data_IF_046539958111
#
_entry.id   IF_046539958111
#
_cell.length_a   1.000
_cell.length_b   1.000
_cell.length_c   1.000
_cell.angle_alpha   90.00
_cell.angle_beta   90.00
_cell.angle_gamma   90.00
#
_symmetry.space_group_name_H-M   'P 1'
#
loop_
_entity.id
_entity.type
_entity.pdbx_description
1 polymer ?
#
# COMPACT_ATOMS: atom_id res chain seq x y z
N UNK A 1 -41.05 44.43 10.08
CA UNK A 1 -41.10 43.05 8.83
C UNK A 1 -39.91 42.55 8.42
N UNK A 2 -39.27 41.26 8.98
CA UNK A 2 -39.82 40.32 9.15
C UNK A 2 -38.76 39.95 10.92
N UNK A 3 -38.95 39.48 11.70
CA UNK A 3 -37.74 38.55 12.52
C UNK A 3 -37.65 37.25 11.88
N UNK A 4 -36.02 37.06 11.66
CA UNK A 4 -35.70 35.72 11.49
C UNK A 4 -35.63 35.14 12.05
N UNK A 5 -36.43 34.35 12.71
CA UNK A 5 -36.23 32.84 13.70
C UNK A 5 -35.24 31.92 13.56
N UNK A 6 -34.37 32.17 14.51
CA UNK A 6 -32.97 31.57 14.97
C UNK A 6 -33.52 30.48 15.38
N UNK A 7 -34.37 29.63 15.37
CA UNK A 7 -34.91 28.14 15.56
C UNK A 7 -33.39 27.52 15.88
N UNK A 8 -32.49 27.71 16.85
CA UNK A 8 -31.86 26.87 17.24
C UNK A 8 -32.36 25.74 17.91
N UNK A 9 -32.72 24.52 17.46
CA UNK A 9 -32.95 23.31 18.36
C UNK A 9 -31.88 23.26 19.45
N UNK A 10 -32.22 23.63 20.58
CA UNK A 10 -31.17 23.54 21.90
C UNK A 10 -31.65 21.98 22.30
N UNK A 11 -30.50 21.20 21.51
CA UNK A 11 -30.54 19.74 21.91
C UNK A 11 -30.30 19.48 23.44
N UNK A 12 -31.53 18.82 23.87
CA UNK A 12 -30.98 18.25 25.61
C UNK A 12 -30.03 17.40 25.98
N UNK A 13 -29.65 17.52 26.95
CA UNK A 13 -28.58 16.13 27.29
C UNK A 13 -29.06 15.01 27.17
N UNK A 14 -30.46 14.71 27.35
CA UNK A 14 -31.20 13.43 26.97
C UNK A 14 -31.40 12.96 25.91
N UNK A 15 -31.44 14.24 24.70
CA UNK A 15 -31.92 13.76 23.29
C UNK A 15 -30.36 13.33 23.13
N UNK A 16 -29.05 14.04 23.37
CA UNK A 16 -28.06 13.89 22.88
C UNK A 16 -27.36 12.18 23.24
N UNK A 17 -27.84 11.47 25.09
CA UNK A 17 -27.70 10.51 25.31
C UNK A 17 -28.64 9.37 24.55
N UNK A 18 -29.77 9.76 23.88
CA UNK A 18 -30.43 8.79 23.41
C UNK A 18 -29.73 8.40 21.81
N UNK A 19 -29.50 9.51 21.72
CA UNK A 19 -28.39 9.58 19.68
C UNK A 19 -27.38 8.81 20.02
N UNK A 20 -26.65 8.65 20.99
CA UNK A 20 -24.93 7.70 21.59
C UNK A 20 -25.58 6.40 21.60
N UNK A 21 -26.94 6.49 22.49
CA UNK A 21 -27.04 5.20 22.46
C UNK A 21 -27.13 4.45 21.23
N UNK A 22 -28.21 4.97 20.27
CA UNK A 22 -28.67 4.32 19.06
C UNK A 22 -27.89 3.93 18.04
N UNK A 23 -26.66 5.07 18.12
CA UNK A 23 -25.28 4.61 17.40
C UNK A 23 -24.43 3.32 18.05
N UNK A 24 -24.26 3.62 19.38
CA UNK A 24 -23.92 2.33 19.79
C UNK A 24 -24.14 1.09 19.46
N UNK A 25 -26.12 0.50 19.20
CA UNK A 25 -26.31 -0.09 19.10
C UNK A 25 -26.55 -0.39 17.98
N UNK A 26 -26.73 0.43 16.74
CA UNK A 26 -26.13 -0.10 15.14
C UNK A 26 -24.45 -0.65 15.16
N UNK A 27 -23.96 0.19 15.92
CA UNK A 27 -22.44 -0.73 15.61
C UNK A 27 -22.26 -1.90 16.40
N UNK A 28 -23.10 -2.35 17.30
CA UNK A 28 -22.90 -3.69 18.06
C UNK A 28 -23.68 -4.60 17.59
N UNK A 29 -24.49 -3.92 16.55
CA UNK A 29 -25.69 -5.55 15.42
C UNK A 29 -24.93 -5.48 14.42
N UNK A 30 -23.87 -4.53 14.14
CA UNK A 30 -22.72 -4.68 12.85
C UNK A 30 -21.11 -5.70 13.75
N UNK A 31 -21.35 -5.88 14.81
CA UNK A 31 -19.78 -6.48 15.37
C UNK A 31 -20.09 -8.18 14.90
N UNK A 32 -19.14 -8.26 13.66
CA UNK A 32 -18.25 -9.24 13.72
C UNK A 32 -18.25 -10.32 14.27
N UNK A 33 -19.02 -11.64 13.27
CA UNK A 33 -18.55 -13.12 13.40
C UNK A 33 -17.98 -13.61 11.36
N UNK A 34 -16.86 -13.02 11.56
CA UNK A 34 -16.26 -14.07 10.37
C UNK A 34 -14.57 -13.42 10.05
N UNK A 35 -14.27 -13.07 11.30
CA UNK A 35 -12.77 -12.62 11.43
C UNK A 35 -12.40 -13.53 13.18
N UNK A 36 -12.35 -14.79 12.90
CA UNK A 36 -12.29 -15.45 14.13
C UNK A 36 -11.52 -17.25 13.38
N UNK A 37 -10.99 -17.18 11.96
CA UNK A 37 -10.30 -18.48 11.88
C UNK A 37 -9.18 -17.70 11.55
N UNK A 38 -8.04 -17.58 13.13
CA UNK A 38 -6.59 -17.45 12.77
C UNK A 38 -5.54 -18.73 12.10
N UNK A 39 -6.32 -19.32 11.54
CA UNK A 39 -5.75 -20.41 10.35
C UNK A 39 -6.15 -20.94 9.39
N UNK A 40 -6.12 -19.63 8.71
CA UNK A 40 -6.72 -19.78 6.83
C UNK A 40 -6.16 -18.44 5.91
N UNK A 41 -5.28 -17.51 6.55
CA UNK A 41 -5.24 -16.36 5.51
C UNK A 41 -3.51 -16.89 4.59
N UNK A 42 -3.64 -18.09 4.08
CA UNK A 42 -3.23 -17.97 2.52
C UNK A 42 -4.14 -17.52 2.06
N UNK A 43 -4.33 -16.38 1.78
CA UNK A 43 -5.24 -16.01 0.86
C UNK A 43 -4.05 -16.13 -0.56
N UNK A 44 -4.58 -16.99 -1.14
CA UNK A 44 -3.74 -17.72 -2.62
C UNK A 44 -3.99 -16.67 -3.66
N UNK A 45 -3.15 -15.58 -3.55
CA UNK A 45 -3.27 -14.09 -4.15
C UNK A 45 -2.46 -15.23 -5.63
N UNK A 46 -2.34 -15.62 -6.10
CA UNK A 46 -2.30 -16.60 -7.68
C UNK A 46 -3.54 -15.93 -8.68
N UNK A 47 -4.75 -16.21 -7.84
CA UNK A 47 -5.77 -16.05 -8.71
C UNK A 47 -6.08 -14.42 -9.49
N UNK A 48 -5.79 -13.78 -7.86
CA UNK A 48 -5.37 -11.76 -8.65
C UNK A 48 -4.13 -11.88 -9.56
N UNK A 49 -3.07 -12.76 -9.33
CA UNK A 49 -2.23 -12.06 -10.32
C UNK A 49 -2.58 -12.85 -11.36
N UNK A 50 -2.80 -13.93 -11.77
CA UNK A 50 -3.49 -14.56 -12.96
C UNK A 50 -4.26 -13.85 -13.65
N UNK A 51 -5.41 -13.10 -13.48
CA UNK A 51 -6.09 -11.90 -13.74
C UNK A 51 -5.69 -10.59 -14.05
N UNK A 52 -4.47 -10.06 -13.00
CA UNK A 52 -3.75 -9.12 -14.15
C UNK A 52 -2.56 -9.71 -14.77
N UNK A 53 -2.55 -10.49 -14.84
CA UNK A 53 -1.37 -11.04 -16.55
C UNK A 53 -2.56 -11.34 -17.64
N UNK A 54 -3.61 -11.88 -17.46
CA UNK A 54 -4.52 -12.07 -18.37
C UNK A 54 -5.23 -10.76 -18.91
N UNK A 55 -5.21 -9.41 -18.17
CA UNK A 55 -6.08 -8.27 -18.42
C UNK A 55 -5.10 -7.34 -19.14
N UNK A 56 -5.04 -6.28 -19.18
CA UNK A 56 -3.55 -5.52 -20.09
C UNK A 56 -2.68 -5.46 -19.16
N UNK A 57 -2.58 -6.17 -17.82
CA UNK A 57 -1.09 -5.92 -17.85
C UNK A 57 -0.68 -4.78 -17.64
N UNK A 58 -1.06 -3.72 -16.55
CA UNK A 58 -0.52 -2.56 -16.46
C UNK A 58 -0.07 -2.29 -15.16
N UNK A 59 0.93 -1.06 -15.03
CA UNK A 59 1.74 -0.75 -13.08
C UNK A 59 0.58 -0.52 -12.54
N UNK A 60 -0.68 0.34 -12.66
CA UNK A 60 -1.46 0.57 -12.53
C UNK A 60 -1.80 -0.47 -11.33
N UNK A 61 -2.86 -1.55 -11.74
CA UNK A 61 -3.46 -2.90 -11.42
C UNK A 61 -2.27 -3.30 -10.24
N UNK A 62 -1.26 -3.66 -10.97
CA UNK A 62 0.01 -4.42 -10.26
C UNK A 62 0.45 -3.62 -8.69
N UNK A 63 0.24 -2.32 -9.29
CA UNK A 63 0.60 -1.01 -7.90
C UNK A 63 -0.69 -1.28 -6.79
N UNK A 64 -1.89 -1.36 -7.28
CA UNK A 64 -3.31 -1.45 -6.62
C UNK A 64 -3.15 -2.25 -5.68
N UNK A 65 -2.66 -3.53 -6.42
CA UNK A 65 -2.89 -5.08 -6.16
C UNK A 65 -1.50 -5.25 -4.59
N UNK A 66 -0.47 -4.52 -4.88
CA UNK A 66 0.45 -4.31 -4.33
C UNK A 66 0.59 -3.93 -2.65
N UNK A 67 0.20 -2.65 -2.78
CA UNK A 67 -0.48 -1.88 -1.60
C UNK A 67 -1.46 -2.07 -1.08
N UNK A 68 -2.56 -3.12 -1.53
CA UNK A 68 -3.10 -4.09 -0.51
C UNK A 68 -2.68 -5.43 -0.54
N UNK A 69 -1.63 -6.08 -0.86
CA UNK A 69 -0.88 -7.02 -0.41
C UNK A 69 -0.15 -6.68 1.04
N UNK A 70 0.63 -5.19 1.12
CA UNK A 70 1.62 -4.92 1.70
C UNK A 70 0.50 -4.07 3.11
N UNK A 71 -0.53 -3.47 3.09
CA UNK A 71 -1.59 -3.06 4.08
C UNK A 71 -1.61 -4.84 4.93
N UNK A 72 -2.29 -5.51 3.98
CA UNK A 72 -2.22 -7.18 4.62
C UNK A 72 -1.37 -7.88 5.16
N UNK A 73 -0.19 -7.18 5.16
CA UNK A 73 0.90 -7.56 6.05
C UNK A 73 1.42 -7.74 7.45
N UNK A 74 0.89 -6.49 7.46
CA UNK A 74 0.85 -5.77 9.20
C UNK A 74 0.35 -6.91 10.48
N UNK A 75 1.03 -6.88 11.31
CA UNK A 75 2.64 -6.72 11.84
C UNK A 75 3.49 -7.42 10.67
N UNK A 76 4.77 -6.59 10.30
CA UNK A 76 5.30 -7.60 9.53
C UNK A 76 6.91 -8.00 10.23
N UNK A 77 6.26 -9.21 9.33
CA UNK A 77 7.57 -10.52 9.77
C UNK A 77 8.11 -10.94 8.52
N UNK A 78 9.41 -11.63 8.54
CA UNK A 78 10.50 -11.77 7.50
C UNK A 78 9.57 -13.07 6.67
N UNK A 79 8.67 -14.14 7.02
CA UNK A 79 7.85 -14.49 6.10
C UNK A 79 6.53 -14.02 4.89
N UNK A 80 6.05 -12.66 5.76
CA UNK A 80 5.71 -11.97 4.86
C UNK A 80 6.00 -11.23 3.92
N UNK A 81 7.39 -10.27 4.58
CA UNK A 81 8.47 -9.66 3.94
C UNK A 81 8.66 -10.33 2.70
N UNK A 82 9.55 -11.60 2.55
CA UNK A 82 9.79 -12.84 2.02
C UNK A 82 8.26 -12.99 0.46
N UNK A 83 7.32 -12.70 0.86
CA UNK A 83 6.19 -13.22 -0.21
C UNK A 83 6.12 -11.83 -0.58
N UNK A 84 5.82 -10.76 0.44
CA UNK A 84 5.85 -9.73 -0.69
C UNK A 84 7.11 -9.01 -1.67
N UNK A 85 8.37 -8.94 -1.22
CA UNK A 85 9.62 -9.09 -2.14
C UNK A 85 9.02 -10.16 -3.76
N UNK A 86 8.71 -11.07 -2.95
CA UNK A 86 8.23 -11.82 -4.04
C UNK A 86 6.89 -11.85 -5.08
N UNK A 87 6.29 -11.10 -4.60
CA UNK A 87 4.95 -10.49 -5.55
C UNK A 87 5.51 -8.90 -6.02
N UNK A 88 6.65 -8.37 -5.60
CA UNK A 88 7.04 -6.68 -6.02
C UNK A 88 7.83 -7.69 -7.45
N UNK A 89 8.62 -8.50 -7.31
CA UNK A 89 9.76 -9.07 -8.56
C UNK A 89 8.87 -9.81 -9.31
N UNK A 90 7.58 -10.72 -9.42
CA UNK A 90 6.63 -10.63 -10.03
C UNK A 90 6.28 -10.17 -11.15
N UNK A 91 5.93 -8.90 -10.50
CA UNK A 91 5.52 -7.81 -11.14
C UNK A 91 6.99 -6.72 -12.03
N UNK A 92 7.76 -6.71 -11.74
CA UNK A 92 9.17 -6.46 -12.59
C UNK A 92 9.05 -7.08 -13.48
N UNK A 93 9.17 -8.44 -13.68
CA UNK A 93 9.22 -9.60 -14.31
C UNK A 93 8.11 -9.43 -15.59
N UNK A 94 7.16 -8.92 -15.35
CA UNK A 94 5.70 -9.07 -15.95
C UNK A 94 5.87 -7.68 -16.54
N UNK A 95 6.45 -6.46 -16.37
CA UNK A 95 6.26 -5.06 -16.77
C UNK A 95 7.50 -4.64 -17.58
N UNK A 96 8.05 -4.41 -18.46
CA UNK A 96 8.54 -4.26 -19.50
C UNK A 96 9.20 -2.62 -19.36
N UNK A 97 10.75 -2.61 -19.17
CA UNK A 97 10.85 -1.15 -18.51
C UNK A 97 10.91 -0.47 -19.85
N UNK A 98 11.77 -0.50 -21.00
CA UNK A 98 10.99 0.24 -22.60
C UNK A 98 9.82 0.60 -22.40
N UNK A 99 8.89 -0.12 -22.19
CA UNK A 99 7.38 0.67 -22.18
C UNK A 99 6.86 1.14 -21.02
N UNK A 100 7.33 1.11 -19.71
CA UNK A 100 6.94 1.62 -18.68
C UNK A 100 7.71 3.17 -18.40
N UNK A 101 8.86 3.01 -18.46
CA UNK A 101 9.67 3.89 -18.26
C UNK A 101 9.44 5.39 -17.49
N UNK A 102 8.08 6.02 -18.38
CA UNK A 102 7.97 7.06 -18.27
C UNK A 102 6.37 7.50 -17.28
N UNK A 103 6.37 5.83 -16.92
CA UNK A 103 4.91 5.73 -16.02
C UNK A 103 5.16 5.82 -14.68
N UNK A 104 4.10 6.80 -14.02
CA UNK A 104 4.45 6.93 -11.91
C UNK A 104 4.41 5.68 -11.42
N UNK A 105 3.48 4.62 -11.72
CA UNK A 105 2.67 3.29 -10.84
C UNK A 105 4.15 2.15 -11.01
N UNK A 106 4.75 2.15 -12.33
CA UNK A 106 5.82 1.72 -12.38
C UNK A 106 7.61 2.04 -11.41
N UNK A 107 7.40 3.41 -11.58
CA UNK A 107 8.49 3.70 -10.93
C UNK A 107 8.23 3.47 -8.97
N UNK A 108 7.25 3.42 -9.07
CA UNK A 108 6.65 3.30 -7.58
C UNK A 108 6.89 2.00 -7.14
N UNK A 109 6.53 0.97 -8.12
CA UNK A 109 6.51 -0.59 -7.84
C UNK A 109 8.57 -0.99 -7.67
N UNK A 110 9.06 0.01 -8.91
CA UNK A 110 10.89 -0.19 -8.74
C UNK A 110 11.50 -0.08 -7.63
N UNK A 111 10.82 1.41 -7.09
CA UNK A 111 11.35 2.50 -5.77
C UNK A 111 10.91 1.16 -4.37
N UNK A 112 9.81 1.22 -4.21
CA UNK A 112 9.60 0.20 -3.48
C UNK A 112 9.80 -1.58 -3.38
N UNK A 113 10.10 -2.25 -4.03
CA UNK A 113 11.05 -3.36 -4.23
C UNK A 113 12.33 -2.76 -3.71
N UNK A 114 12.95 -2.30 -4.30
CA UNK A 114 14.31 -1.65 -3.88
C UNK A 114 13.89 -0.98 -2.49
N UNK A 115 13.13 -0.89 -1.42
CA UNK A 115 12.96 0.15 -0.22
C UNK A 115 12.82 -1.13 0.38
N UNK A 116 12.38 -2.42 0.27
CA UNK A 116 12.16 -3.63 1.15
C UNK A 116 12.97 -4.52 0.59
N UNK A 117 13.95 -4.87 -0.73
CA UNK A 117 15.39 -5.37 -0.58
C UNK A 117 16.18 -4.64 0.58
N UNK A 118 16.30 -3.36 0.63
CA UNK A 118 16.86 -2.32 2.06
C UNK A 118 16.86 -2.65 3.13
N UNK A 119 15.92 -3.33 3.30
CA UNK A 119 15.22 -4.02 4.70
C UNK A 119 15.55 -5.55 5.16
N UNK A 120 15.37 -6.07 3.77
CA UNK A 120 15.86 -7.43 4.19
C UNK A 120 17.07 -7.43 3.91
N UNK A 121 17.94 -6.99 2.66
CA UNK A 121 20.00 -7.69 3.09
C UNK A 121 20.20 -6.00 2.30
N UNK A 122 20.36 -4.96 3.44
CA UNK A 122 20.94 -3.70 3.03
C UNK A 122 22.08 -3.81 1.96
N UNK A 123 23.03 -4.84 2.42
CA UNK A 123 24.13 -4.48 1.60
C UNK A 123 24.37 -5.00 0.10
N UNK A 124 23.26 -5.63 -0.11
CA UNK A 124 23.12 -5.87 -1.59
C UNK A 124 21.74 -5.28 -2.47
N UNK A 125 21.45 -4.55 -1.38
CA UNK A 125 20.13 -3.19 -2.25
C UNK A 125 20.51 -2.79 -3.32
N UNK A 126 21.81 -2.14 -3.08
CA UNK A 126 22.21 -1.09 -3.95
C UNK A 126 21.64 -1.40 -5.38
N UNK A 127 22.03 -2.49 -5.79
CA UNK A 127 21.57 -2.24 -7.58
C UNK A 127 20.38 -2.47 -7.87
N UNK A 128 19.24 -2.92 -6.86
CA UNK A 128 17.59 -2.14 -7.08
C UNK A 128 17.69 -1.04 -7.07
N UNK A 129 18.25 -0.45 -6.36
CA UNK A 129 17.98 1.00 -6.19
C UNK A 129 18.91 1.90 -8.10
N UNK A 130 20.09 1.58 -8.46
CA UNK A 130 20.59 1.36 -9.40
C UNK A 130 19.21 1.67 -11.03
N UNK A 131 18.92 0.32 -10.80
CA UNK A 131 17.95 -0.47 -11.99
C UNK A 131 16.52 0.55 -12.05
N UNK A 132 16.22 0.96 -10.30
CA UNK A 132 14.92 2.25 -10.55
C UNK A 132 15.55 3.22 -11.34
N UNK A 133 16.56 3.45 -10.59
CA UNK A 133 16.76 4.67 -11.34
C UNK A 133 17.15 5.11 -12.89
N UNK A 134 17.95 3.92 -13.66
CA UNK A 134 18.04 4.01 -15.12
C UNK A 134 16.86 3.60 -15.84
N UNK A 135 15.79 2.98 -15.15
CA UNK A 135 14.32 2.67 -15.48
C UNK A 135 13.74 3.67 -15.75
N UNK A 136 13.25 4.92 -14.65
CA UNK A 136 12.47 5.71 -14.59
C UNK A 136 13.46 6.97 -14.13
N UNK A 137 13.98 7.22 -15.02
CA UNK A 137 15.06 8.27 -14.26
C UNK A 137 14.37 9.63 -14.77
N UNK A 138 13.24 9.80 -14.88
CA UNK A 138 12.55 10.77 -15.20
C UNK A 138 11.71 11.69 -13.60
N UNK A 139 11.50 10.69 -12.58
CA UNK A 139 11.07 11.22 -11.65
C UNK A 139 11.81 11.37 -10.46
N UNK A 140 11.97 12.49 -9.40
CA UNK A 140 12.66 12.97 -8.60
C UNK A 140 12.73 11.93 -7.64
N UNK A 141 11.63 11.66 -7.15
CA UNK A 141 11.07 10.59 -5.85
C UNK A 141 11.87 9.23 -5.91
N UNK A 142 12.66 8.71 -7.49
CA UNK A 142 13.50 7.59 -7.70
C UNK A 142 14.57 8.02 -7.11
N UNK A 143 15.50 8.98 -7.60
CA UNK A 143 16.77 9.60 -7.42
C UNK A 143 16.79 9.88 -5.99
N UNK A 144 15.46 10.44 -5.09
CA UNK A 144 15.37 10.70 -3.91
C UNK A 144 15.70 9.73 -2.46
N UNK A 145 14.97 8.46 -3.22
CA UNK A 145 14.76 6.92 -2.75
C UNK A 145 16.20 6.75 -2.22
N UNK A 146 17.03 6.48 -4.19
CA UNK A 146 18.32 5.89 -3.67
C UNK A 146 19.09 7.19 -2.78
N UNK A 147 19.25 8.20 -2.75
CA UNK A 147 20.03 9.01 -1.89
C UNK A 147 19.75 8.64 -0.39
N UNK A 148 18.83 8.80 -0.11
CA UNK A 148 18.27 8.36 1.49
C UNK A 148 18.72 6.98 1.53
N UNK A 149 18.80 5.91 0.66
CA UNK A 149 19.65 4.58 1.38
C UNK A 149 20.99 4.75 1.16
N UNK A 150 22.04 5.43 -0.08
CA UNK A 150 23.47 5.75 0.06
C UNK A 150 23.50 6.77 2.09
N UNK A 151 22.36 7.59 2.38
CA UNK A 151 22.71 8.10 3.36
C UNK A 151 22.38 7.34 4.80
N UNK A 152 21.44 6.35 4.82
CA UNK A 152 21.15 5.13 5.66
C UNK A 152 22.35 4.11 5.39
N UNK A 153 23.31 3.95 4.44
CA UNK A 153 24.37 3.24 4.36
C UNK A 153 25.49 3.92 5.18
N UNK A 154 25.78 5.64 5.28
CA UNK A 154 26.74 6.37 5.55
C UNK A 154 27.68 6.95 4.15
N UNK A 155 26.81 6.65 3.11
CA UNK A 155 27.66 7.11 2.14
C UNK A 155 27.41 8.82 1.88
N UNK A 156 27.88 9.41 2.77
CA UNK A 156 27.51 11.28 2.51
C UNK A 156 28.89 11.94 1.23
N UNK A 157 29.30 11.90 0.17
CA UNK A 157 29.78 11.70 -0.93
C UNK A 157 29.42 12.65 -1.37
#
# INVERSE_FOLDING_TARGET
MEAEDLSGRELTIDSIMNKVRDIKNKFKNEDLTDELSLSKVSADTTGTVNQIMMMANNPEDWLNFLLKLEKNSVPLNDALLNKLIGRYSQAIEALPPDKYGQNESFARIQVRFAELKAIQEPDDARDYFQMARENCKKFAFVHISFAQFELSQGNLK
#
